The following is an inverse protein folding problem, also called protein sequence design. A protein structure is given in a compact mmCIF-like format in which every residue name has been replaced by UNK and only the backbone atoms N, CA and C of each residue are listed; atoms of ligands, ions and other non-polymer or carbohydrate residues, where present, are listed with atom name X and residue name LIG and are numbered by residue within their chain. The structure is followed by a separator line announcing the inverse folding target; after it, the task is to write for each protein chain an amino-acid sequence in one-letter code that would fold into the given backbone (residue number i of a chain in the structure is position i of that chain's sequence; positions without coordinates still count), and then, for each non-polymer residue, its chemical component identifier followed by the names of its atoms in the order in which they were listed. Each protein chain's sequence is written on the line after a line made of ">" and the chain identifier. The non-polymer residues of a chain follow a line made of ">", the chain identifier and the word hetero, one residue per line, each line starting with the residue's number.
data_IF_220992954687
#
_entry.id   IF_220992954687
#
_cell.length_a   1.000
_cell.length_b   1.000
_cell.length_c   1.000
_cell.angle_alpha   90.00
_cell.angle_beta   90.00
_cell.angle_gamma   90.00
#
_symmetry.space_group_name_H-M   'P 1'
#
loop_
_entity.id
_entity.type
_entity.pdbx_description
1 polymer ?
#
# COMPACT_ATOMS: atom_id res chain seq x y z
N UNK A 1 20.21 12.26 3.15
CA UNK A 1 19.18 13.49 3.58
C UNK A 1 18.22 12.75 2.70
N UNK A 2 16.45 12.91 2.77
CA UNK A 2 15.39 12.36 1.50
C UNK A 2 15.09 13.27 1.40
N UNK A 3 14.81 13.75 0.22
CA UNK A 3 13.60 14.56 -0.23
C UNK A 3 12.43 13.93 -0.53
N UNK A 4 11.39 14.22 0.89
CA UNK A 4 10.20 13.37 1.08
C UNK A 4 9.50 13.79 -0.02
N UNK A 5 8.76 12.53 -0.87
CA UNK A 5 7.87 12.82 -1.71
C UNK A 5 6.07 12.13 -1.64
N UNK A 6 6.06 11.90 -0.12
CA UNK A 6 4.78 11.28 0.10
C UNK A 6 4.39 10.01 -0.56
N UNK A 7 3.18 9.83 -1.47
CA UNK A 7 2.81 9.07 -2.31
C UNK A 7 2.14 8.91 -2.85
N UNK A 8 1.52 8.29 -4.08
CA UNK A 8 1.03 8.16 -5.27
C UNK A 8 -0.11 7.11 -5.36
N UNK A 9 -0.98 7.21 -5.53
CA UNK A 9 -2.29 6.44 -5.74
C UNK A 9 -2.14 5.09 -7.07
N UNK A 10 -1.46 4.56 -6.78
CA UNK A 10 -1.56 3.64 -7.95
C UNK A 10 -3.00 2.52 -8.36
N UNK A 11 -4.00 2.44 -7.35
CA UNK A 11 -5.33 1.83 -7.42
C UNK A 11 -5.76 2.73 -7.87
N UNK A 12 -5.92 4.15 -8.29
CA UNK A 12 -6.78 4.87 -8.90
C UNK A 12 -6.01 5.01 -10.49
N UNK A 13 -4.69 5.11 -10.18
CA UNK A 13 -3.65 4.81 -11.95
C UNK A 13 -4.36 3.58 -12.26
N UNK A 14 -4.69 2.23 -11.83
CA UNK A 14 -5.59 1.50 -12.59
C UNK A 14 -6.93 1.69 -13.13
N UNK A 15 -7.20 2.22 -12.29
CA UNK A 15 -9.09 2.32 -12.50
C UNK A 15 -8.70 3.51 -13.84
N UNK A 16 -7.93 4.79 -14.12
CA UNK A 16 -7.80 5.79 -15.17
C UNK A 16 -7.43 4.94 -16.31
N UNK A 17 -6.31 3.53 -16.11
CA UNK A 17 -5.85 3.01 -17.47
C UNK A 17 -7.32 2.12 -17.78
N UNK A 18 -8.26 1.71 -17.17
CA UNK A 18 -9.49 0.90 -17.56
C UNK A 18 -10.53 1.98 -18.08
N UNK A 19 -10.57 3.46 -17.61
CA UNK A 19 -11.25 4.11 -17.92
C UNK A 19 -10.84 5.39 -19.05
N UNK A 20 -9.90 5.72 -19.36
CA UNK A 20 -8.91 6.00 -20.66
C UNK A 20 -8.29 7.38 -19.92
N UNK A 21 -8.22 7.48 -18.31
CA UNK A 21 -7.84 8.74 -17.73
C UNK A 21 -8.94 9.68 -17.22
N UNK A 22 -10.35 8.76 -17.60
CA UNK A 22 -11.05 9.70 -16.72
C UNK A 22 -11.58 8.96 -15.69
N UNK A 23 -11.71 10.13 -14.55
CA UNK A 23 -12.03 9.98 -13.09
C UNK A 23 -13.39 9.57 -12.83
N UNK A 24 -12.94 7.77 -12.28
CA UNK A 24 -14.37 7.23 -12.28
C UNK A 24 -16.01 7.75 -11.28
N UNK A 25 -14.88 8.81 -9.84
CA UNK A 25 -16.16 9.37 -9.15
C UNK A 25 -16.76 10.77 -9.71
N UNK A 26 -15.95 11.48 -10.14
CA UNK A 26 -16.23 12.84 -10.82
C UNK A 26 -16.61 13.02 -11.98
N UNK A 27 -16.16 11.73 -12.89
CA UNK A 27 -16.45 11.68 -14.51
C UNK A 27 -15.71 12.66 -15.15
N UNK A 28 -14.68 13.50 -14.86
CA UNK A 28 -13.93 14.60 -15.26
C UNK A 28 -12.72 14.02 -16.05
N UNK A 29 -11.77 14.52 -17.28
CA UNK A 29 -10.67 13.83 -17.36
C UNK A 29 -9.69 14.37 -16.55
N UNK A 30 -8.82 13.33 -16.02
CA UNK A 30 -7.93 13.66 -15.24
C UNK A 30 -6.46 13.51 -15.60
N UNK A 31 -6.34 11.71 -16.05
CA UNK A 31 -5.49 11.50 -17.10
C UNK A 31 -5.27 11.85 -18.01
N UNK A 32 -3.94 11.72 -19.26
CA UNK A 32 -4.27 11.85 -20.81
C UNK A 32 -5.16 10.90 -21.06
N UNK A 33 -5.92 11.69 -21.86
CA UNK A 33 -7.23 11.57 -22.87
C UNK A 33 -6.48 10.37 -23.43
N UNK A 34 -6.64 9.00 -23.32
CA UNK A 34 -6.18 7.72 -23.90
C UNK A 34 -7.63 7.04 -24.26
N UNK A 35 -7.45 6.21 -25.13
CA UNK A 35 -8.83 5.31 -25.09
C UNK A 35 -8.92 4.11 -24.30
N UNK A 36 -9.97 4.17 -23.49
CA UNK A 36 -10.60 3.46 -22.56
C UNK A 36 -11.05 2.26 -23.12
N UNK A 37 -11.07 1.09 -22.05
CA UNK A 37 -11.27 -0.42 -22.27
C UNK A 37 -12.79 -0.07 -22.45
N UNK A 38 -13.56 -1.09 -23.74
CA UNK A 38 -14.66 -1.17 -23.96
C UNK A 38 -15.65 -2.78 -24.01
N UNK A 39 -14.50 -3.44 -23.36
CA UNK A 39 -14.86 -4.86 -23.59
C UNK A 39 -15.93 -5.36 -22.13
N UNK A 40 -16.73 -5.99 -22.52
CA UNK A 40 -17.58 -6.15 -21.02
C UNK A 40 -16.84 -6.98 -19.75
N UNK A 41 -16.04 -8.25 -20.65
CA UNK A 41 -14.49 -8.60 -19.91
C UNK A 41 -13.63 -7.84 -19.56
N UNK A 42 -12.74 -7.85 -18.57
CA UNK A 42 -11.14 -7.56 -18.63
C UNK A 42 -10.57 -8.63 -19.41
N UNK A 43 -9.77 -8.36 -20.02
CA UNK A 43 -8.17 -8.80 -20.41
C UNK A 43 -7.07 -8.25 -20.03
N UNK A 44 -6.30 -9.74 -19.52
CA UNK A 44 -4.99 -8.70 -18.69
C UNK A 44 -4.07 -8.60 -19.38
N UNK A 45 -4.16 -8.81 -20.48
CA UNK A 45 -2.88 -7.82 -21.41
C UNK A 45 -2.83 -6.77 -21.75
N UNK A 46 -4.06 -6.41 -22.54
CA UNK A 46 -4.77 -5.36 -22.37
C UNK A 46 -4.70 -4.33 -21.25
N UNK A 47 -4.74 -4.67 -19.79
CA UNK A 47 -5.13 -3.75 -19.28
C UNK A 47 -3.76 -3.49 -18.59
N UNK A 48 -2.73 -4.40 -18.82
CA UNK A 48 -1.55 -4.68 -18.28
C UNK A 48 -0.92 -3.06 -19.25
N UNK A 49 -0.92 -3.21 -20.81
CA UNK A 49 -0.41 -2.64 -21.51
C UNK A 49 -0.98 -1.01 -21.26
N UNK A 50 -2.03 -0.77 -20.55
CA UNK A 50 -2.59 0.68 -20.63
C UNK A 50 -1.93 0.91 -19.18
N UNK A 51 -2.02 0.30 -17.92
CA UNK A 51 -1.83 0.20 -17.04
C UNK A 51 -0.21 1.13 -17.15
N UNK A 52 0.69 0.06 -17.97
CA UNK A 52 1.84 0.32 -17.89
C UNK A 52 2.51 1.79 -18.33
N UNK A 53 1.73 2.35 -19.67
CA UNK A 53 1.67 3.50 -20.48
C UNK A 53 0.79 4.37 -19.23
N UNK A 54 0.15 4.50 -18.26
CA UNK A 54 -0.74 5.31 -17.50
C UNK A 54 0.44 5.52 -16.02
N UNK A 55 1.25 4.11 -15.77
CA UNK A 55 2.00 4.90 -14.80
C UNK A 55 3.06 5.29 -14.93
N UNK A 56 3.72 5.43 -16.96
CA UNK A 56 4.22 6.40 -17.07
C UNK A 56 4.30 7.67 -17.24
N UNK A 57 2.99 7.97 -17.41
CA UNK A 57 2.43 9.33 -16.92
C UNK A 57 2.47 10.21 -15.57
N UNK A 58 1.84 9.05 -14.60
CA UNK A 58 1.90 9.61 -13.26
C UNK A 58 3.26 9.46 -12.74
N UNK A 59 4.09 8.99 -13.24
CA UNK A 59 5.26 8.71 -12.66
C UNK A 59 6.09 10.29 -12.82
N UNK A 60 5.90 10.37 -14.67
CA UNK A 60 6.18 11.88 -15.20
C UNK A 60 5.56 13.41 -14.23
N UNK A 61 4.27 13.04 -13.76
CA UNK A 61 3.67 13.85 -13.26
C UNK A 61 4.29 13.89 -11.68
N UNK A 62 4.22 13.02 -11.33
CA UNK A 62 4.75 13.27 -9.94
C UNK A 62 6.41 13.95 -9.49
N UNK A 63 7.37 12.78 -10.21
CA UNK A 63 8.81 13.70 -10.59
C UNK A 63 8.77 14.85 -10.33
N UNK A 64 8.18 15.75 -11.56
CA UNK A 64 8.00 17.11 -11.90
C UNK A 64 7.16 17.52 -10.39
N UNK A 65 6.16 17.25 -10.23
CA UNK A 65 5.55 18.05 -8.89
C UNK A 65 6.75 17.77 -7.42
N UNK A 66 7.31 17.09 -7.30
CA UNK A 66 8.19 17.06 -6.55
C UNK A 66 9.52 17.55 -6.61
N UNK A 67 9.92 18.03 -7.59
CA UNK A 67 11.25 18.70 -8.10
C UNK A 67 10.88 20.13 -8.25
N UNK A 68 9.29 20.72 -8.38
CA UNK A 68 9.04 22.41 -7.78
C UNK A 68 9.15 22.36 -6.70
N UNK A 69 8.68 21.52 -5.79
CA UNK A 69 8.19 21.00 -3.87
C UNK A 69 9.53 20.95 -3.65
N UNK A 70 10.86 20.22 -4.00
CA UNK A 70 11.90 20.44 -3.28
C UNK A 70 12.72 21.74 -3.52
N UNK A 71 12.34 21.84 -4.87
CA UNK A 71 13.56 23.35 -5.29
C UNK A 71 12.59 24.83 -4.42
N UNK A 72 11.42 24.93 -3.91
CA UNK A 72 10.61 25.94 -3.57
C UNK A 72 11.26 25.83 -1.91
N UNK A 73 11.44 24.46 -1.44
CA UNK A 73 11.93 24.16 0.00
C UNK A 73 13.09 24.59 0.12
N UNK A 74 13.43 24.31 -0.56
CA UNK A 74 15.22 24.64 -0.45
C UNK A 74 15.48 26.03 -0.41
N UNK A 75 14.82 26.83 -1.85
CA UNK A 75 15.04 28.36 -1.53
C UNK A 75 14.17 29.10 -0.72
N UNK A 76 13.41 28.53 0.09
CA UNK A 76 12.20 29.55 0.68
C UNK A 76 11.88 29.04 2.74
N UNK A 77 12.69 27.85 2.28
CA UNK A 77 12.64 27.04 3.80
C UNK A 77 13.54 26.27 3.83
N UNK A 78 14.60 26.42 3.99
CA UNK A 78 16.10 25.47 3.93
C UNK A 78 16.40 25.31 5.80
N UNK A 79 16.43 24.07 5.77
CA UNK A 79 16.44 23.33 7.21
C UNK A 79 17.63 23.69 7.92
N UNK A 80 18.21 24.89 8.12
CA UNK A 80 19.97 25.76 8.14
C UNK A 80 19.90 24.55 9.56
N UNK A 81 19.20 24.60 10.74
CA UNK A 81 19.83 24.41 12.01
C UNK A 81 19.56 23.03 11.44
N UNK A 82 19.15 21.69 11.31
CA UNK A 82 19.11 20.26 11.08
C UNK A 82 20.25 20.70 10.10
N UNK A 83 20.60 20.58 8.96
CA UNK A 83 21.64 20.88 7.58
C UNK A 83 22.71 21.37 8.37
N UNK A 84 23.14 22.95 9.16
CA UNK A 84 24.41 22.44 10.34
C UNK A 84 24.96 21.57 10.61
N UNK A 85 24.32 20.42 10.96
CA UNK A 85 24.75 19.34 11.41
C UNK A 85 24.84 17.72 10.40
N UNK A 86 25.10 18.44 9.58
CA UNK A 86 25.53 17.08 8.46
C UNK A 86 26.55 17.79 7.75
N UNK A 87 27.48 16.59 7.46
CA UNK A 87 28.53 16.54 6.31
C UNK A 87 28.37 17.22 5.56
N UNK A 88 29.37 18.62 4.75
CA UNK A 88 29.37 19.33 3.47
C UNK A 88 28.49 18.61 2.38
N UNK A 89 28.98 17.38 2.16
CA UNK A 89 28.69 16.67 1.10
C UNK A 89 27.10 15.49 1.64
N UNK A 90 25.78 16.02 1.42
CA UNK A 90 24.72 15.10 1.32
C UNK A 90 24.39 14.85 0.44
N UNK A 91 24.73 13.06 0.76
CA UNK A 91 24.05 12.47 0.01
C UNK A 91 22.22 12.38 0.06
N UNK A 92 21.75 12.80 -1.26
CA UNK A 92 20.15 13.18 -1.50
C UNK A 92 19.46 11.84 -2.26
N UNK A 93 18.65 11.56 -1.57
CA UNK A 93 17.46 10.83 -2.46
C UNK A 93 16.29 11.38 -2.61
N UNK A 94 15.44 11.00 -3.60
CA UNK A 94 14.55 11.64 -4.41
C UNK A 94 13.34 10.41 -3.82
N UNK A 95 12.31 10.38 -2.93
CA UNK A 95 11.76 9.75 -1.96
C UNK A 95 9.79 9.85 -2.52
N UNK A 96 9.77 8.79 -3.81
CA UNK A 96 8.56 8.56 -4.30
C UNK A 96 7.89 7.00 -3.49
N UNK A 97 6.77 7.49 -2.80
CA UNK A 97 6.17 6.68 -2.43
C UNK A 97 4.74 6.02 -3.30
N UNK A 98 4.30 4.82 -3.17
CA UNK A 98 3.06 4.17 -3.20
C UNK A 98 2.23 3.82 -2.43
N UNK A 99 0.92 3.80 -2.74
CA UNK A 99 -0.44 3.37 -1.82
C UNK A 99 -1.30 2.49 -3.30
N UNK A 100 -2.04 1.86 -2.16
CA UNK A 100 -3.02 0.73 -2.84
C UNK A 100 -2.33 -0.55 -3.65
N UNK A 101 -0.78 -0.62 -3.79
CA UNK A 101 -0.33 -2.26 -3.44
C UNK A 101 -0.61 -3.11 -4.01
N UNK A 102 -1.08 -4.02 -2.84
CA UNK A 102 -2.07 -4.97 -2.40
C UNK A 102 -2.72 -4.92 -3.82
N UNK A 103 -4.10 -3.40 -3.38
CA UNK A 103 -5.21 -3.93 -4.45
C UNK A 103 -4.64 -4.03 -5.71
N UNK A 104 -3.81 -3.46 -6.44
CA UNK A 104 -3.43 -3.11 -7.66
C UNK A 104 -3.14 -4.84 -8.18
N UNK A 105 -2.48 -5.25 -7.18
CA UNK A 105 -1.76 -6.83 -7.47
C UNK A 105 -2.85 -7.87 -7.61
N UNK A 106 -3.66 -7.26 -6.57
CA UNK A 106 -5.06 -8.42 -6.10
C UNK A 106 -5.75 -8.12 -7.84
N UNK A 107 -6.26 -6.72 -8.24
CA UNK A 107 -7.15 -6.54 -9.35
C UNK A 107 -6.54 -7.21 -10.42
N UNK A 108 -4.68 -7.04 -10.66
CA UNK A 108 -4.18 -7.67 -11.77
C UNK A 108 -4.41 -9.21 -11.77
N UNK A 109 -4.20 -9.97 -10.49
CA UNK A 109 -4.16 -11.38 -10.34
C UNK A 109 -5.97 -11.91 -10.70
N UNK A 110 -6.73 -10.72 -10.26
CA UNK A 110 -8.42 -11.29 -10.48
C UNK A 110 -8.70 -11.04 -11.90
N UNK A 111 -8.26 -10.17 -12.50
CA UNK A 111 -8.36 -9.94 -14.14
C UNK A 111 -7.59 -10.97 -14.96
N UNK A 112 -6.36 -11.89 -14.13
CA UNK A 112 -5.86 -12.76 -14.83
C UNK A 112 -6.14 -14.53 -15.11
N UNK A 113 -6.75 -14.56 -13.70
CA UNK A 113 -6.84 -16.04 -13.12
C UNK A 113 -8.62 -16.23 -12.86
N UNK A 114 -9.58 -15.04 -12.44
CA UNK A 114 -10.90 -14.98 -12.79
C UNK A 114 -11.39 -13.86 -13.78
N UNK A 115 -12.99 -14.13 -13.91
CA UNK A 115 -13.52 -13.14 -14.70
C UNK A 115 -14.22 -12.26 -14.54
N UNK A 116 -13.38 -11.10 -14.87
CA UNK A 116 -13.84 -9.91 -14.11
C UNK A 116 -14.40 -9.08 -15.44
N UNK A 117 -15.80 -8.29 -15.52
CA UNK A 117 -16.79 -7.92 -15.90
C UNK A 117 -17.01 -6.94 -15.19
N UNK A 118 -17.09 -6.27 -16.01
CA UNK A 118 -16.98 -4.18 -16.15
C UNK A 118 -18.66 -3.79 -16.03
N UNK A 119 -18.99 -2.97 -14.79
CA UNK A 119 -20.30 -2.16 -14.82
C UNK A 119 -20.07 -0.84 -15.02
N UNK A 120 -20.71 -0.78 -16.29
CA UNK A 120 -20.95 0.80 -16.58
C UNK A 120 -22.12 1.72 -15.64
N UNK A 121 -21.45 3.17 -15.81
CA UNK A 121 -22.59 4.07 -15.82
C UNK A 121 -23.51 4.58 -17.22
N UNK A 122 -24.36 5.20 -17.11
CA UNK A 122 -25.03 5.90 -18.28
C UNK A 122 -24.08 6.51 -19.33
N UNK A 123 -23.11 6.90 -18.93
CA UNK A 123 -21.73 7.54 -19.75
C UNK A 123 -20.76 6.47 -20.11
N UNK A 124 -21.13 5.67 -19.94
CA UNK A 124 -20.00 4.65 -20.37
C UNK A 124 -18.66 4.35 -19.39
N UNK A 125 -19.08 4.94 -18.53
CA UNK A 125 -17.68 4.84 -17.69
C UNK A 125 -17.77 3.78 -16.72
N UNK A 126 -16.71 2.90 -16.24
CA UNK A 126 -16.80 1.72 -15.60
C UNK A 126 -16.74 2.29 -14.18
N UNK A 127 -17.29 1.61 -13.09
CA UNK A 127 -17.61 2.48 -12.11
C UNK A 127 -18.10 1.25 -10.61
N UNK A 128 -18.14 0.14 -11.47
CA UNK A 128 -18.15 -0.94 -10.27
C UNK A 128 -17.64 -2.29 -11.67
N UNK A 129 -16.91 -3.94 -10.62
CA UNK A 129 -16.44 -4.69 -11.08
C UNK A 129 -17.53 -6.41 -10.49
N UNK A 130 -17.63 -7.04 -11.16
CA UNK A 130 -18.32 -8.54 -10.87
C UNK A 130 -17.36 -9.26 -11.39
N UNK A 131 -16.85 -9.86 -10.20
CA UNK A 131 -15.72 -10.88 -10.23
C UNK A 131 -16.10 -12.27 -9.97
N UNK A 132 -15.80 -13.25 -11.10
CA UNK A 132 -16.55 -14.62 -10.94
C UNK A 132 -15.49 -15.39 -11.09
N UNK A 133 -15.31 -16.43 -10.07
CA UNK A 133 -14.27 -17.57 -9.98
C UNK A 133 -13.06 -17.15 -8.93
N UNK A 134 -12.42 -17.47 -8.31
CA UNK A 134 -11.75 -17.60 -7.08
C UNK A 134 -10.06 -17.10 -8.05
N UNK A 135 -9.33 -16.55 -7.25
CA UNK A 135 -7.82 -16.19 -7.89
C UNK A 135 -6.98 -15.60 -6.44
N UNK A 136 -5.72 -15.82 -6.68
CA UNK A 136 -4.51 -15.95 -5.66
C UNK A 136 -4.76 -14.36 -5.54
N UNK A 137 -4.22 -14.32 -4.28
CA UNK A 137 -4.06 -12.98 -3.66
C UNK A 137 -3.18 -13.08 -2.84
N UNK A 138 -2.32 -11.40 -3.21
CA UNK A 138 -0.83 -11.28 -2.36
C UNK A 138 -1.02 -11.64 -0.86
N UNK A 139 -0.17 -11.84 -0.38
CA UNK A 139 -0.19 -12.25 0.97
C UNK A 139 -0.35 -13.40 1.84
N UNK A 140 -0.15 -14.83 0.57
CA UNK A 140 -0.48 -15.94 1.02
C UNK A 140 0.23 -17.01 0.69
N UNK A 141 1.76 -16.31 0.25
CA UNK A 141 2.99 -17.05 -0.04
C UNK A 141 2.56 -17.82 -1.51
N UNK A 142 1.86 -17.47 -2.70
CA UNK A 142 1.64 -17.31 -3.93
C UNK A 142 2.01 -16.89 -4.77
N UNK A 143 3.11 -17.49 -5.52
CA UNK A 143 3.92 -16.57 -6.90
C UNK A 143 2.60 -16.43 -7.81
N UNK A 144 2.34 -16.93 -8.08
CA UNK A 144 1.04 -16.14 -9.07
C UNK A 144 0.88 -14.65 -8.90
N UNK A 145 0.70 -14.43 -7.25
CA UNK A 145 0.23 -12.66 -6.66
C UNK A 145 1.66 -12.29 -6.77
N UNK A 146 2.30 -12.89 -5.97
CA UNK A 146 3.66 -12.11 -5.67
C UNK A 146 4.41 -11.91 -6.73
N UNK A 147 4.49 -12.38 -7.91
CA UNK A 147 5.30 -12.08 -8.86
C UNK A 147 4.39 -10.71 -9.50
N UNK A 148 3.35 -11.23 -9.77
CA UNK A 148 2.30 -9.25 -9.58
C UNK A 148 3.46 -8.09 -8.93
N UNK A 149 3.52 -8.67 -7.57
CA UNK A 149 3.67 -7.28 -6.55
C UNK A 149 5.38 -6.83 -7.39
N UNK A 150 6.31 -8.00 -7.02
CA UNK A 150 7.40 -7.90 -7.63
C UNK A 150 7.68 -7.01 -9.11
N UNK A 151 7.01 -7.58 -10.23
CA UNK A 151 6.73 -6.22 -11.16
C UNK A 151 6.29 -5.09 -11.28
N UNK A 152 5.33 -5.07 -10.21
CA UNK A 152 4.58 -4.00 -10.06
C UNK A 152 5.79 -2.58 -9.42
N UNK A 153 6.31 -3.13 -8.25
CA UNK A 153 7.69 -2.56 -7.78
C UNK A 153 8.48 -2.22 -8.62
N UNK A 154 9.21 -3.01 -9.19
CA UNK A 154 9.95 -2.90 -10.58
C UNK A 154 9.40 -1.50 -11.37
N UNK A 155 8.03 -1.90 -11.83
CA UNK A 155 7.76 -1.01 -12.94
C UNK A 155 7.57 -0.14 -12.93
N UNK A 156 7.34 0.36 -11.70
CA UNK A 156 6.67 1.89 -10.81
C UNK A 156 8.43 2.69 -11.04
N UNK A 157 9.39 1.93 -10.20
CA UNK A 157 10.56 2.64 -9.93
C UNK A 157 11.45 2.39 -11.34
N UNK A 158 11.39 1.46 -11.87
CA UNK A 158 12.08 2.09 -13.65
C UNK A 158 11.68 3.01 -14.33
N UNK A 159 10.32 3.17 -13.81
CA UNK A 159 9.61 4.52 -14.77
C UNK A 159 10.38 5.52 -14.04
N UNK A 160 9.87 6.06 -12.44
CA UNK A 160 10.70 7.18 -11.96
C UNK A 160 12.16 7.78 -12.44
N UNK A 161 13.32 6.06 -12.22
CA UNK A 161 14.76 6.12 -12.65
C UNK A 161 15.13 7.15 -14.11
N UNK A 162 14.19 7.33 -15.11
CA UNK A 162 13.87 7.34 -16.38
C UNK A 162 13.85 9.22 -16.21
N UNK A 163 13.38 9.70 -14.80
CA UNK A 163 12.95 10.96 -14.92
C UNK A 163 13.82 11.89 -14.10
N UNK A 164 14.18 13.40 -14.46
CA UNK A 164 15.19 14.24 -13.84
C UNK A 164 14.66 14.35 -12.66
N UNK A 165 15.51 14.58 -11.58
CA UNK A 165 15.14 14.71 -10.37
C UNK A 165 15.98 15.81 -9.45
N UNK A 166 15.44 16.86 -8.69
CA UNK A 166 16.51 17.78 -8.67
C UNK A 166 17.58 17.65 -7.19
N UNK A 167 18.39 18.62 -8.20
CA UNK A 167 19.94 18.70 -7.29
C UNK A 167 20.48 17.13 -7.71
N UNK A 168 19.84 16.43 -8.94
CA UNK A 168 20.48 14.81 -9.61
C UNK A 168 20.63 13.57 -8.40
N UNK A 169 19.00 14.32 -7.31
CA UNK A 169 19.02 13.41 -6.20
C UNK A 169 18.71 11.40 -6.51
N UNK A 170 19.12 10.98 -6.22
CA UNK A 170 19.09 9.29 -6.39
C UNK A 170 17.87 8.76 -6.34
N UNK A 171 17.13 8.74 -7.21
CA UNK A 171 15.62 8.11 -7.45
C UNK A 171 15.46 7.48 -6.60
N UNK A 172 14.35 6.92 -5.74
CA UNK A 172 14.23 5.92 -4.96
C UNK A 172 12.35 5.69 -4.62
N UNK A 173 12.07 4.49 -4.08
CA UNK A 173 10.36 4.23 -4.01
C UNK A 173 10.72 3.25 -2.30
N UNK A 174 8.93 3.59 -2.25
CA UNK A 174 8.72 3.24 -1.12
C UNK A 174 6.98 2.58 -1.06
N UNK A 175 6.99 1.62 -0.22
CA UNK A 175 5.69 1.00 -0.21
C UNK A 175 5.18 1.40 1.18
N UNK A 176 4.86 2.94 1.61
CA UNK A 176 4.06 3.04 2.79
C UNK A 176 2.93 4.33 2.61
N UNK A 177 2.03 4.46 3.30
CA UNK A 177 0.81 4.98 3.09
C UNK A 177 0.92 5.83 3.92
N UNK A 178 0.98 5.76 5.65
CA UNK A 178 0.72 6.84 6.83
C UNK A 178 -1.15 6.02 6.86
N UNK A 179 -1.68 7.60 6.64
CA UNK A 179 -3.23 7.34 6.84
C UNK A 179 -3.53 7.52 5.56
N UNK A 180 -2.52 7.76 4.24
CA UNK A 180 -3.49 7.80 2.83
C UNK A 180 -4.05 6.94 2.40
N UNK A 181 -3.89 5.38 3.07
CA UNK A 181 -4.36 4.37 2.47
C UNK A 181 -6.13 4.65 2.89
N UNK A 182 -6.29 5.45 3.89
CA UNK A 182 -7.83 5.65 4.00
C UNK A 182 -8.49 6.76 3.11
N UNK A 183 -7.75 8.08 3.28
CA UNK A 183 -7.87 9.02 2.26
C UNK A 183 -7.65 8.86 0.98
N UNK A 184 -6.94 7.98 0.52
CA UNK A 184 -6.85 7.53 -1.15
C UNK A 184 -8.23 6.37 -1.11
N UNK A 185 -8.50 5.99 -0.30
CA UNK A 185 -9.30 4.61 -0.65
C UNK A 185 -10.94 5.28 -0.72
N UNK A 186 -11.06 6.36 0.42
CA UNK A 186 -12.33 7.77 0.31
C UNK A 186 -12.67 8.36 -1.71
N UNK A 187 -11.12 7.98 -1.85
CA UNK A 187 -11.52 8.69 -3.45
C UNK A 187 -11.32 7.96 -4.43
N UNK A 188 -11.09 6.47 -4.08
CA UNK A 188 -10.86 5.75 -4.83
C UNK A 188 -12.45 4.65 -5.31
N UNK A 189 -12.75 4.25 -6.35
CA UNK A 189 -13.82 3.06 -6.46
C UNK A 189 -13.72 1.89 -6.27
N UNK A 190 -14.83 1.04 -6.79
CA UNK A 190 -14.71 -0.12 -6.94
C UNK A 190 -13.51 -0.80 -7.79
N UNK A 191 -12.80 -1.74 -6.89
CA UNK A 191 -11.95 -2.37 -8.12
C UNK A 191 -12.28 -4.06 -8.39
N UNK A 192 -11.14 -4.56 -9.33
CA UNK A 192 -11.27 -5.65 -9.85
C UNK A 192 -11.20 -6.91 -8.45
N UNK A 193 -10.56 -6.36 -7.88
CA UNK A 193 -10.21 -7.47 -6.66
C UNK A 193 -11.50 -7.40 -5.69
N UNK A 194 -12.44 -6.97 -5.77
CA UNK A 194 -14.03 -6.87 -5.00
C UNK A 194 -14.19 -6.10 -4.31
N UNK A 195 -12.95 -5.29 -3.80
CA UNK A 195 -12.95 -3.92 -2.83
C UNK A 195 -13.87 -2.89 -2.94
N UNK A 196 -14.77 -2.73 -2.41
CA UNK A 196 -15.80 -2.23 -2.34
C UNK A 196 -15.17 -0.21 -2.97
N UNK A 197 -16.10 0.70 -3.08
CA UNK A 197 -15.88 2.19 -3.84
C UNK A 197 -15.88 3.01 -2.35
N UNK A 198 -15.25 3.19 -1.69
CA UNK A 198 -14.85 4.45 -0.42
C UNK A 198 -14.20 3.97 0.43
N UNK A 199 -13.87 2.39 0.62
CA UNK A 199 -13.35 2.03 1.59
C UNK A 199 -12.04 1.88 1.72
N UNK A 200 -11.62 1.85 2.59
CA UNK A 200 -9.68 2.18 2.96
C UNK A 200 -9.14 1.51 2.41
N UNK A 201 -7.82 1.58 1.31
CA UNK A 201 -6.64 0.86 0.49
C UNK A 201 -5.81 0.14 2.19
N UNK A 202 -5.34 -0.64 1.80
CA UNK A 202 -4.35 -1.66 2.74
C UNK A 202 -2.92 -0.48 3.17
N UNK A 203 -2.78 -0.79 4.46
CA UNK A 203 -1.54 0.29 4.76
C UNK A 203 -0.36 -0.26 4.42
N UNK A 204 0.53 0.88 3.53
CA UNK A 204 1.97 0.13 3.37
C UNK A 204 1.62 -0.96 2.76
N UNK A 205 2.62 -2.07 2.75
CA UNK A 205 3.01 -3.24 1.76
C UNK A 205 1.82 -4.22 2.63
N UNK A 206 1.23 -4.04 3.24
CA UNK A 206 0.24 -5.02 3.65
C UNK A 206 -0.78 -5.70 2.72
N UNK A 207 -0.58 -7.07 2.66
CA UNK A 207 -1.95 -7.56 1.67
C UNK A 207 -3.51 -6.82 2.16
N UNK A 208 -4.34 -6.79 1.30
CA UNK A 208 -5.26 -6.37 1.01
C UNK A 208 -5.97 -7.15 2.19
N UNK A 209 -7.31 -6.24 2.93
CA UNK A 209 -8.23 -6.51 3.84
C UNK A 209 -8.86 -7.74 3.60
N UNK A 210 -8.70 -8.81 4.09
CA UNK A 210 -8.97 -10.40 4.31
C UNK A 210 -8.08 -10.80 3.10
N UNK A 211 -7.32 -10.80 2.39
CA UNK A 211 -7.02 -11.60 1.56
C UNK A 211 -5.75 -12.70 1.85
N UNK A 212 -5.21 -12.77 3.35
CA UNK A 212 -4.53 -13.87 4.26
C UNK A 212 -5.57 -14.12 4.67
N UNK A 213 -5.09 -15.82 4.28
CA UNK A 213 -6.28 -17.11 4.37
C UNK A 213 -4.84 -18.45 5.09
N UNK A 214 -3.62 -18.24 4.80
CA UNK A 214 -2.39 -19.04 4.90
C UNK A 214 -1.76 -18.79 6.54
N UNK A 215 -2.36 -17.91 7.42
CA UNK A 215 -1.41 -17.78 8.41
C UNK A 215 -0.69 -16.67 8.81
N UNK A 216 0.22 -16.13 9.30
CA UNK A 216 1.63 -15.37 9.35
C UNK A 216 2.69 -15.40 8.26
N UNK A 217 3.27 -17.01 8.82
CA UNK A 217 4.34 -16.79 7.87
C UNK A 217 4.01 -16.63 6.36
N UNK A 218 3.21 -17.30 6.04
CA UNK A 218 2.51 -17.09 4.56
C UNK A 218 2.63 -15.60 3.69
N UNK A 219 2.03 -14.55 4.61
CA UNK A 219 2.06 -13.29 4.37
C UNK A 219 3.38 -12.74 4.38
N UNK A 220 3.79 -12.95 5.79
CA UNK A 220 5.48 -12.51 5.80
C UNK A 220 6.03 -12.94 4.31
N UNK A 221 6.07 -14.45 4.03
CA UNK A 221 6.63 -14.60 2.76
C UNK A 221 6.44 -14.02 1.40
N UNK A 222 5.31 -13.72 1.42
CA UNK A 222 4.46 -12.75 0.31
C UNK A 222 5.25 -11.44 0.30
N UNK A 223 5.40 -10.30 1.38
CA UNK A 223 6.04 -9.14 1.34
C UNK A 223 7.50 -9.57 1.74
N UNK A 224 8.22 -10.69 1.90
CA UNK A 224 9.72 -10.74 2.16
C UNK A 224 10.03 -11.05 0.77
N UNK A 225 9.73 -11.57 -0.24
CA UNK A 225 10.00 -11.22 -1.61
C UNK A 225 9.68 -10.27 -2.61
N UNK A 226 9.34 -8.88 -1.96
CA UNK A 226 10.01 -8.23 -2.75
C UNK A 226 10.94 -7.27 -2.34
N UNK A 227 11.66 -7.19 -3.19
CA UNK A 227 12.92 -6.90 -3.06
C UNK A 227 13.76 -4.88 -2.46
N UNK A 228 13.82 -5.05 -1.44
CA UNK A 228 14.64 -3.99 -0.39
C UNK A 228 15.14 -2.79 -1.23
N UNK A 229 15.98 -3.44 -2.05
CA UNK A 229 17.46 -2.84 -2.97
C UNK A 229 16.70 -1.79 -4.09
N UNK A 230 15.21 -2.02 -4.10
CA UNK A 230 14.13 -1.56 -5.39
C UNK A 230 13.37 -0.36 -4.69
N UNK A 231 12.91 -0.50 -2.96
CA UNK A 231 12.52 0.44 -2.62
C UNK A 231 13.28 1.08 -1.27
N UNK A 232 14.24 1.39 -1.40
CA UNK A 232 15.31 1.79 -0.36
C UNK A 232 14.48 3.03 0.11
N UNK A 233 13.23 3.72 -0.13
CA UNK A 233 12.90 4.71 0.87
C UNK A 233 11.96 3.81 1.86
N UNK A 234 11.68 2.40 2.22
CA UNK A 234 10.92 1.55 2.70
C UNK A 234 10.07 0.97 2.33
N UNK A 235 9.82 -0.38 2.69
CA UNK A 235 8.53 -1.78 2.70
C UNK A 235 7.93 -1.63 4.21
N UNK A 236 6.66 -1.02 4.25
CA UNK A 236 6.05 -1.15 5.33
C UNK A 236 4.83 -2.25 5.60
N UNK A 237 5.50 -3.10 6.46
CA UNK A 237 4.65 -4.38 7.20
C UNK A 237 4.19 -4.30 8.26
N UNK A 238 3.08 -4.41 8.54
CA UNK A 238 2.18 -3.98 9.82
C UNK A 238 1.26 -5.35 10.33
N UNK A 239 2.02 -6.34 11.20
CA UNK A 239 1.08 -7.62 11.89
C UNK A 239 0.73 -7.22 12.90
N UNK A 240 -1.00 -8.10 13.11
CA UNK A 240 -1.46 -8.17 13.91
C UNK A 240 -1.94 -9.42 14.20
N UNK A 241 -1.38 -10.37 15.45
CA UNK A 241 -1.96 -11.52 16.01
C UNK A 241 -2.77 -11.37 17.28
N UNK A 242 -3.42 -12.51 17.53
CA UNK A 242 -3.59 -13.26 18.51
C UNK A 242 -2.44 -13.42 19.28
N UNK A 243 -2.80 -13.75 20.73
CA UNK A 243 -1.91 -13.64 21.78
C UNK A 243 -1.95 -15.03 21.52
N UNK A 244 -2.71 -16.02 21.46
CA UNK A 244 -3.14 -17.70 21.42
C UNK A 244 -2.44 -17.97 20.11
N UNK A 245 -2.28 -17.60 19.28
CA UNK A 245 -1.58 -18.25 17.69
C UNK A 245 -0.08 -18.03 18.14
N UNK A 246 0.79 -17.06 18.84
CA UNK A 246 1.54 -17.39 19.31
C UNK A 246 2.39 -18.72 20.27
N UNK A 247 1.68 -18.41 20.94
CA UNK A 247 1.60 -19.66 22.31
C UNK A 247 0.69 -19.97 23.02
N UNK A 248 0.78 -20.66 24.09
CA UNK A 248 0.06 -20.85 25.32
C UNK A 248 0.69 -20.17 26.83
N UNK A 249 1.69 -19.91 26.33
CA UNK A 249 2.50 -19.44 27.89
C UNK A 249 3.39 -18.26 26.95
N UNK A 250 3.58 -17.77 27.81
CA UNK A 250 4.56 -16.61 27.61
C UNK A 250 6.49 -16.64 27.11
N UNK A 251 6.98 -17.58 27.66
CA UNK A 251 8.09 -17.93 26.91
C UNK A 251 7.96 -18.73 25.49
N UNK A 252 6.59 -19.58 24.89
CA UNK A 252 6.47 -19.94 24.00
C UNK A 252 6.36 -18.85 23.03
N UNK A 253 5.51 -17.54 23.09
CA UNK A 253 5.21 -16.34 22.61
C UNK A 253 5.97 -16.15 22.41
N UNK A 254 7.69 -15.27 23.15
CA UNK A 254 8.35 -15.05 23.04
C UNK A 254 9.53 -15.91 21.51
N UNK A 255 9.67 -17.34 22.01
CA UNK A 255 10.38 -18.16 21.54
C UNK A 255 9.71 -18.44 19.92
N UNK A 256 8.56 -18.28 19.73
CA UNK A 256 7.60 -17.85 18.31
C UNK A 256 7.71 -16.93 17.48
N UNK A 257 8.13 -15.59 18.28
CA UNK A 257 7.81 -14.24 17.55
C UNK A 257 9.03 -14.48 16.94
N UNK A 258 10.11 -14.89 17.97
CA UNK A 258 11.47 -14.53 17.63
C UNK A 258 11.81 -15.77 16.43
N UNK A 259 11.77 -16.90 16.43
CA UNK A 259 11.71 -17.49 15.24
C UNK A 259 11.07 -17.12 13.33
N UNK A 260 9.74 -16.34 14.50
CA UNK A 260 8.79 -15.89 13.18
C UNK A 260 9.55 -14.64 12.32
N UNK A 261 10.29 -13.99 12.98
CA UNK A 261 11.06 -12.48 13.05
C UNK A 261 12.34 -12.99 12.56
N UNK A 262 12.93 -14.11 12.97
CA UNK A 262 14.42 -14.42 12.42
C UNK A 262 14.31 -15.18 10.42
N UNK A 263 12.77 -15.73 10.59
CA UNK A 263 12.64 -16.16 8.99
C UNK A 263 12.22 -15.25 8.41
N UNK A 264 11.68 -14.29 8.54
CA UNK A 264 11.07 -13.07 7.65
C UNK A 264 12.48 -12.41 7.65
N UNK A 265 13.61 -11.83 8.52
CA UNK A 265 14.66 -10.78 8.10
C UNK A 265 16.03 -11.77 7.45
N UNK A 266 15.81 -12.85 7.80
CA UNK A 266 16.92 -13.83 6.79
C UNK A 266 16.56 -13.61 5.57
N UNK A 267 15.19 -13.15 5.17
CA UNK A 267 14.49 -13.26 3.89
C UNK A 267 15.28 -11.97 3.15
N UNK A 268 15.63 -10.98 3.86
CA UNK A 268 15.97 -9.92 3.20
C UNK A 268 14.76 -8.65 3.60
N UNK A 269 14.04 -9.13 4.14
CA UNK A 269 13.12 -8.23 4.69
C UNK A 269 13.31 -6.74 5.44
N UNK A 270 12.56 -5.81 4.93
CA UNK A 270 12.83 -4.73 5.62
C UNK A 270 12.53 -4.04 6.73
N UNK A 271 11.06 -4.18 6.51
CA UNK A 271 10.40 -3.40 8.00
C UNK A 271 9.53 -4.37 8.57
N UNK A 272 8.95 -4.53 10.11
CA UNK A 272 8.28 -5.59 10.58
C UNK A 272 7.25 -4.42 11.61
N UNK A 273 5.76 -4.03 11.71
CA UNK A 273 5.49 -3.78 12.90
C UNK A 273 4.58 -5.05 13.48
N UNK A 274 4.43 -5.50 15.01
CA UNK A 274 3.90 -6.41 15.21
C UNK A 274 3.53 -5.61 16.33
N UNK A 275 1.90 -6.22 16.22
CA UNK A 275 0.61 -6.19 17.42
C UNK A 275 -0.11 -7.21 17.81
N UNK A 276 0.53 -7.64 19.21
CA UNK A 276 0.04 -8.64 20.07
C UNK A 276 -1.20 -8.47 20.84
N UNK A 277 -2.41 -8.96 20.30
CA UNK A 277 -3.58 -8.16 21.04
C UNK A 277 -5.12 -8.73 20.18
N UNK A 278 -5.47 -9.12 20.73
CA UNK A 278 -7.13 -9.47 19.96
C UNK A 278 -8.23 -9.19 19.50
N UNK A 279 -8.88 -8.58 18.55
CA UNK A 279 -9.63 -7.92 18.12
C UNK A 279 -11.02 -7.14 19.11
N UNK A 280 -11.31 -7.96 19.70
CA UNK A 280 -12.04 -7.68 20.97
C UNK A 280 -11.80 -6.69 21.75
N UNK A 281 -10.60 -6.83 22.19
CA UNK A 281 -9.94 -5.36 22.68
C UNK A 281 -9.72 -4.02 21.79
N UNK A 282 -9.62 -4.14 20.80
CA UNK A 282 -9.91 -2.67 19.83
C UNK A 282 -11.34 -2.51 20.01
N UNK A 283 -12.65 -3.22 19.97
CA UNK A 283 -13.71 -3.46 20.15
C UNK A 283 -14.12 -2.20 21.45
N UNK A 284 -13.82 -3.37 22.50
CA UNK A 284 -13.73 -2.65 23.69
C UNK A 284 -13.31 -1.49 24.14
N UNK A 285 -11.81 -1.19 23.95
CA UNK A 285 -11.26 0.07 23.90
C UNK A 285 -11.69 1.57 22.98
N UNK A 286 -12.81 1.33 21.95
CA UNK A 286 -13.51 1.73 20.74
C UNK A 286 -15.18 2.66 21.89
N UNK A 287 -15.33 1.13 22.26
CA UNK A 287 -16.53 1.56 23.28
C UNK A 287 -16.11 2.09 24.64
N UNK A 288 -15.54 2.11 25.52
CA UNK A 288 -15.03 2.03 26.44
C UNK A 288 -13.94 2.86 26.44
N UNK A 289 -13.42 3.98 25.95
CA UNK A 289 -12.15 4.52 26.25
C UNK A 289 -12.05 4.78 27.11
N UNK A 290 -12.62 5.50 27.95
CA UNK A 290 -12.07 5.98 29.60
C UNK A 290 -11.55 5.09 30.73
N UNK A 291 -11.37 3.42 30.10
CA UNK A 291 -11.22 2.61 30.98
C UNK A 291 -9.51 2.94 31.11
N UNK A 292 -8.65 2.88 32.60
CA UNK A 292 -7.80 2.84 33.01
C UNK A 292 -6.58 2.42 32.24
N UNK A 293 -6.97 0.78 31.44
CA UNK A 293 -5.92 0.41 30.87
C UNK A 293 -5.73 0.78 29.63
N UNK A 294 -6.84 1.62 28.76
CA UNK A 294 -6.52 2.11 27.61
C UNK A 294 -6.24 3.67 27.27
N UNK A 295 -5.84 4.30 28.44
CA UNK A 295 -5.50 5.46 28.44
C UNK A 295 -3.80 5.47 28.06
N UNK A 296 -3.36 4.67 27.40
CA UNK A 296 -1.98 4.78 27.20
C UNK A 296 -1.83 3.28 26.46
N UNK A 297 -3.04 2.48 25.71
CA UNK A 297 -3.12 1.41 25.14
C UNK A 297 -2.69 1.73 23.57
N UNK A 298 -1.61 1.58 23.47
CA UNK A 298 -0.93 1.94 21.92
C UNK A 298 -0.74 0.67 21.15
N UNK A 299 -0.64 1.18 19.94
CA UNK A 299 -0.70 0.65 18.70
C UNK A 299 0.24 0.25 17.50
N UNK A 300 0.10 -0.53 16.51
CA UNK A 300 1.21 -0.08 14.92
C UNK A 300 -0.02 0.12 14.56
N UNK A 301 0.41 1.29 13.30
CA UNK A 301 -0.62 0.77 12.45
C UNK A 301 -0.10 1.31 10.90
N UNK A 302 1.00 2.11 10.69
CA UNK A 302 1.79 2.14 9.22
C UNK A 302 3.17 2.92 9.28
N UNK A 303 4.25 2.08 10.17
CA UNK A 303 5.36 2.56 10.71
C UNK A 303 5.64 3.34 11.48
N UNK A 304 4.73 3.68 12.29
CA UNK A 304 4.77 4.18 13.36
C UNK A 304 3.41 3.73 14.59
N UNK A 305 3.62 4.10 15.60
CA UNK A 305 2.91 3.90 16.97
C UNK A 305 1.67 5.32 17.25
N UNK A 306 0.20 4.94 17.81
CA UNK A 306 -1.01 6.08 18.12
C UNK A 306 -1.36 5.51 19.24
N UNK A 307 -1.62 6.03 20.32
CA UNK A 307 -2.42 5.47 21.35
C UNK A 307 -4.22 4.92 20.01
N UNK A 308 -4.68 4.60 20.89
CA UNK A 308 -5.92 3.84 19.84
C UNK A 308 -6.95 4.57 20.24
N UNK A 309 -7.17 5.42 21.28
CA UNK A 309 -8.21 5.92 21.58
C UNK A 309 -8.18 7.29 20.97
N UNK A 310 -6.59 7.85 20.73
CA UNK A 310 -6.52 9.31 19.85
C UNK A 310 -7.14 9.01 18.22
N UNK A 311 -7.16 8.07 17.81
CA UNK A 311 -7.80 7.68 16.52
C UNK A 311 -9.08 8.35 16.38
N UNK A 312 -9.23 8.64 15.20
CA UNK A 312 -11.10 9.05 14.86
C UNK A 312 -11.48 7.78 14.92
N UNK A 313 -13.10 7.63 14.84
CA UNK A 313 -13.71 6.54 14.66
C UNK A 313 -13.86 6.18 13.14
N UNK A 314 -12.92 6.93 12.12
CA UNK A 314 -13.12 6.07 10.65
C UNK A 314 -11.68 5.68 10.41
N UNK A 315 -10.87 6.18 11.64
CA UNK A 315 -9.12 5.27 11.62
C UNK A 315 -9.43 3.97 12.49
N UNK A 316 -10.33 4.30 13.45
CA UNK A 316 -10.20 2.95 14.41
C UNK A 316 -10.89 1.86 13.87
N UNK A 317 -11.65 1.83 12.66
CA UNK A 317 -12.65 1.06 12.30
C UNK A 317 -11.49 0.32 10.67
N UNK A 318 -11.10 1.11 10.51
CA UNK A 318 -10.04 1.09 9.41
C UNK A 318 -8.76 0.11 10.36
N UNK A 319 -8.46 -0.06 11.82
CA UNK A 319 -7.55 -0.78 12.23
C UNK A 319 -8.32 -2.57 12.69
N UNK A 320 -9.60 -1.54 13.10
CA UNK A 320 -10.34 -3.41 13.26
C UNK A 320 -10.67 -3.93 12.00
N UNK A 321 -10.74 -3.64 10.86
CA UNK A 321 -10.81 -4.18 9.64
C UNK A 321 -9.66 -5.29 9.02
N UNK A 322 -8.78 -4.91 9.68
CA UNK A 322 -7.02 -5.20 8.83
C UNK A 322 -7.34 -6.87 9.95
N UNK A 323 -6.33 -7.73 9.26
CA UNK A 323 -5.88 -9.16 9.71
C UNK A 323 -5.86 -9.54 11.07
N UNK A 324 -6.17 -10.34 11.79
CA UNK A 324 -5.82 -10.79 12.83
C UNK A 324 -5.74 -12.22 12.61
N UNK A 325 -4.24 -12.58 12.85
CA UNK A 325 -3.74 -13.94 12.79
C UNK A 325 -3.63 -14.87 13.91
N UNK A 326 -4.79 -15.72 13.37
CA UNK A 326 -4.75 -16.96 14.49
C UNK A 326 -4.28 -18.11 14.57
N UNK A 327 -3.20 -17.85 13.81
CA UNK A 327 -2.16 -19.28 13.58
C UNK A 327 -1.10 -18.10 12.61
N UNK A 328 -0.15 -19.23 13.13
CA UNK A 328 1.33 -19.01 12.52
C UNK A 328 1.38 -19.26 11.22
#
# INVERSE_FOLDING_TARGET
>A
MQFFGARANLAKCLLYAINGGIDEKSGEQVGPDYKAITAEYLDYDEVIKKFDVMMDWLAGLYVNILNLIQYMHDKYYYEAAEMSLIDTDVRRTFATGIAGFSHVVDSLSAIKYAKVKTVRNEAGLVVDYETEGDFPKYGNDDDRADDIAVWLLNSFLEKIKKRHTYRDSEPTTSILTITSNVVYGKYTGAMPDGRKAGTPLSPGANPSYGAEQNGLVASLNSVAKLPYEWALDGISNTQTMNPDALGHNDDERVENLVAVMDGYFDQGAHHLNVNVFGKEKLIDAMEHPEKPEYANFTIRVSGYAVKFIDLTKEQQMDVISRTFHDHR
#
